data_IF_672184346420
#
_entry.id   IF_672184346420
#
_cell.length_a   1.000
_cell.length_b   1.000
_cell.length_c   1.000
_cell.angle_alpha   90.00
_cell.angle_beta   90.00
_cell.angle_gamma   90.00
#
_symmetry.space_group_name_H-M   'P 1'
#
loop_
_entity.id
_entity.type
_entity.pdbx_description
1 polymer ?
#
# COMPACT_ATOMS: atom_id res chain seq x y z
N UNK A 1 5.51 16.56 5.50
CA UNK A 1 4.47 16.63 4.25
C UNK A 1 5.67 15.55 3.22
N UNK A 2 6.94 15.25 3.18
CA UNK A 2 7.36 14.89 2.16
C UNK A 2 7.12 13.28 2.17
N UNK A 3 7.47 12.33 3.06
CA UNK A 3 7.17 10.80 3.18
C UNK A 3 5.53 10.63 2.23
N UNK A 4 4.55 11.85 2.28
CA UNK A 4 3.50 11.46 2.57
C UNK A 4 3.18 11.13 0.84
N UNK A 5 3.66 12.45 0.10
CA UNK A 5 3.88 12.74 -1.49
C UNK A 5 5.25 11.89 -2.13
N UNK A 6 5.89 11.36 -1.33
CA UNK A 6 6.85 10.13 -2.11
C UNK A 6 5.84 9.08 -2.06
N UNK A 7 5.23 8.34 -1.28
CA UNK A 7 4.36 7.31 -1.06
C UNK A 7 3.18 7.20 -2.21
N UNK A 8 2.78 8.17 -1.96
CA UNK A 8 1.70 9.02 -2.84
C UNK A 8 2.45 8.43 -5.05
N UNK A 9 3.35 8.92 -4.40
CA UNK A 9 3.83 8.86 -6.34
C UNK A 9 4.31 7.46 -6.37
N UNK A 10 4.95 6.84 -5.50
CA UNK A 10 5.67 5.31 -5.62
C UNK A 10 5.02 4.48 -5.61
N UNK A 11 2.99 4.71 -5.40
CA UNK A 11 2.50 3.32 -5.66
C UNK A 11 2.24 4.47 -7.38
N UNK A 12 1.18 2.66 -8.00
CA UNK A 12 0.13 3.18 -8.53
C UNK A 12 -1.06 3.55 -8.66
N UNK A 13 -1.41 4.27 -9.74
CA UNK A 13 -2.59 5.76 -8.90
C UNK A 13 -3.60 4.85 -8.66
N UNK A 14 -4.22 3.79 -8.85
CA UNK A 14 -5.34 2.78 -8.26
C UNK A 14 -5.31 2.19 -6.87
N UNK A 15 -3.77 2.47 -5.96
CA UNK A 15 -3.58 2.14 -4.82
C UNK A 15 -3.43 3.32 -4.12
N UNK A 16 -3.24 4.38 -4.99
CA UNK A 16 -2.58 5.87 -4.28
C UNK A 16 -4.56 6.72 -4.14
N UNK A 17 -5.33 5.95 -5.15
CA UNK A 17 -6.44 6.69 -4.41
C UNK A 17 -7.19 5.87 -3.59
N UNK A 18 -6.80 4.45 -2.62
CA UNK A 18 -7.22 3.78 -1.94
C UNK A 18 -6.53 4.42 -0.23
N UNK A 19 -5.62 5.23 -0.74
CA UNK A 19 -4.60 5.53 0.85
C UNK A 19 -4.51 7.07 0.74
N UNK A 20 -5.79 7.71 -0.17
CA UNK A 20 -5.24 9.29 -0.06
C UNK A 20 -5.93 9.80 0.90
N UNK A 21 -6.79 9.43 1.50
CA UNK A 21 -7.55 9.87 2.72
C UNK A 21 -6.86 9.62 4.31
N UNK A 22 -6.20 8.56 4.40
CA UNK A 22 -5.21 8.44 5.49
C UNK A 22 -4.29 9.62 5.58
N UNK A 23 -4.50 10.21 6.77
CA UNK A 23 -3.80 11.50 7.19
C UNK A 23 -2.43 10.70 7.55
N UNK A 24 -1.73 9.51 8.35
CA UNK A 24 -1.17 9.20 8.62
C UNK A 24 -0.12 8.00 7.40
N UNK A 25 1.21 8.32 7.33
CA UNK A 25 1.98 7.66 6.99
C UNK A 25 1.90 6.44 7.47
N UNK A 26 2.14 6.15 8.80
CA UNK A 26 2.10 5.20 8.92
C UNK A 26 1.10 4.27 8.60
N UNK A 27 0.20 4.72 8.71
CA UNK A 27 -1.31 4.07 8.70
C UNK A 27 -1.14 3.14 6.70
N UNK A 28 -1.24 4.27 6.25
CA UNK A 28 0.02 4.13 4.35
C UNK A 28 0.47 3.11 4.40
N UNK A 29 1.88 2.92 5.49
CA UNK A 29 2.21 1.92 5.68
C UNK A 29 1.98 0.38 5.99
N UNK A 30 1.08 0.70 6.72
CA UNK A 30 0.52 -0.59 7.26
C UNK A 30 -0.45 -1.57 6.46
N UNK A 31 -0.81 -0.18 5.65
CA UNK A 31 -2.54 -1.14 4.92
C UNK A 31 -1.26 -1.48 3.45
N UNK A 32 -0.29 -0.49 3.21
CA UNK A 32 0.06 -1.57 2.27
C UNK A 32 0.90 -3.05 2.62
N UNK A 33 1.33 -2.79 3.71
CA UNK A 33 2.17 -3.98 3.80
C UNK A 33 1.10 -5.08 4.23
N UNK A 34 -0.14 -5.10 5.02
CA UNK A 34 -1.34 -5.84 5.34
C UNK A 34 -1.80 -6.12 3.45
N UNK A 35 -1.57 -5.45 2.45
CA UNK A 35 -1.76 -6.02 1.50
C UNK A 35 -1.17 -6.33 0.15
N UNK A 36 0.25 -6.21 0.67
CA UNK A 36 1.02 -7.15 -0.13
C UNK A 36 1.58 -8.46 0.90
N UNK A 37 1.44 -8.05 1.98
CA UNK A 37 1.97 -9.49 2.83
C UNK A 37 0.99 -10.99 2.61
N UNK A 38 -0.09 -10.91 1.64
CA UNK A 38 -0.64 -11.89 1.25
C UNK A 38 -0.01 -12.52 -0.09
N UNK A 39 1.14 -12.35 0.05
CA UNK A 39 1.93 -12.90 -0.90
C UNK A 39 2.62 -14.40 -1.15
N UNK A 40 2.30 -15.09 -0.63
CA UNK A 40 2.06 -17.02 -0.41
C UNK A 40 1.00 -17.61 -0.10
N UNK A 41 -0.29 -17.22 -0.37
CA UNK A 41 -1.32 -17.70 0.03
C UNK A 41 -1.57 -18.93 -1.18
N UNK A 42 -1.52 -18.68 -2.83
CA UNK A 42 -1.61 -19.44 -4.02
C UNK A 42 -0.71 -19.91 -3.93
N UNK A 43 -0.32 -21.04 -3.31
CA UNK A 43 0.54 -22.55 -3.83
C UNK A 43 -0.89 -22.82 -4.75
N UNK A 44 -0.58 -22.58 -6.31
CA UNK A 44 -0.60 -23.80 -7.25
C UNK A 44 -0.50 -24.88 -6.71
N UNK A 45 -1.22 -25.47 -5.85
CA UNK A 45 -1.29 -27.06 -6.43
C UNK A 45 -1.56 -27.81 -7.29
N UNK A 46 -1.43 -28.83 -8.14
CA UNK A 46 -1.39 -29.20 -9.14
C UNK A 46 -2.90 -29.99 -9.22
#
# INVERSE_FOLDING_TARGET
>A
MLIHSWIMNSVYPSIAQSIIFMENAVDVWLDLKERFSQGDLVRVSE
#
